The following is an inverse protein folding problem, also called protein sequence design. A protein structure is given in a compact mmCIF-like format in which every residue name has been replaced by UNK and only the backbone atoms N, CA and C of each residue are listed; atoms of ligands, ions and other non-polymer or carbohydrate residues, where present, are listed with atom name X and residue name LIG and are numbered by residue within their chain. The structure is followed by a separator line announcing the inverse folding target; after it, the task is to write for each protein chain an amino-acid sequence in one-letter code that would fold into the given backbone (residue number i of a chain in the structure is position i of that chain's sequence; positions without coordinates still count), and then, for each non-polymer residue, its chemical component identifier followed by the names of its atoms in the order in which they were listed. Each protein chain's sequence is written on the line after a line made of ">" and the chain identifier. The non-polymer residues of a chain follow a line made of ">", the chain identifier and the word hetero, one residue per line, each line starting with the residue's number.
data_IF_446325276968
#
_entry.id   IF_446325276968
#
_cell.length_a   1.000
_cell.length_b   1.000
_cell.length_c   1.000
_cell.angle_alpha   90.00
_cell.angle_beta   90.00
_cell.angle_gamma   90.00
#
_symmetry.space_group_name_H-M   'P 1'
#
loop_
_entity.id
_entity.type
_entity.pdbx_description
1 polymer ?
#
# COMPACT_ATOMS: atom_id res chain seq x y z
N UNK A 1 24.85 6.29 -6.48
CA UNK A 1 23.97 7.04 -7.08
C UNK A 1 22.34 6.11 -7.51
N UNK A 2 21.34 6.93 -6.85
CA UNK A 2 20.04 5.90 -7.38
C UNK A 2 19.33 6.95 -7.90
N UNK A 3 19.64 6.33 -9.21
CA UNK A 3 18.55 7.58 -10.56
C UNK A 3 16.94 7.21 -9.89
N UNK A 4 16.30 8.42 -9.61
CA UNK A 4 15.21 8.46 -9.88
C UNK A 4 14.28 8.18 -11.42
N UNK A 5 13.91 7.22 -11.16
CA UNK A 5 13.24 7.07 -13.05
C UNK A 5 12.15 8.63 -13.07
N UNK A 6 12.64 9.24 -13.79
CA UNK A 6 11.45 10.22 -14.29
C UNK A 6 10.37 9.92 -15.03
N UNK A 7 9.18 10.04 -14.39
CA UNK A 7 8.39 9.27 -15.97
C UNK A 7 7.53 10.98 -15.96
N UNK A 8 7.81 11.80 -17.00
CA UNK A 8 7.69 12.85 -17.55
C UNK A 8 5.61 12.38 -18.03
N UNK A 9 4.95 11.41 -17.34
CA UNK A 9 3.96 12.23 -17.65
C UNK A 9 3.20 12.72 -16.06
N UNK A 10 2.28 13.50 -16.67
CA UNK A 10 1.86 14.28 -15.65
C UNK A 10 0.21 13.23 -15.09
N UNK A 11 0.79 13.05 -13.58
CA UNK A 11 -0.06 12.07 -12.96
C UNK A 11 -1.12 12.45 -12.81
N UNK A 12 -2.22 12.27 -13.96
CA UNK A 12 -4.10 12.74 -14.01
C UNK A 12 -4.03 11.71 -12.28
N UNK A 13 -4.87 12.54 -11.09
CA UNK A 13 -4.90 11.56 -10.63
C UNK A 13 -6.60 10.98 -10.97
N UNK A 14 -6.87 9.81 -10.48
CA UNK A 14 -8.08 9.36 -10.50
C UNK A 14 -8.96 10.01 -9.46
N UNK A 15 -9.92 10.71 -10.21
CA UNK A 15 -11.28 11.25 -9.86
C UNK A 15 -12.14 10.12 -9.36
N UNK A 16 -12.06 10.17 -8.20
CA UNK A 16 -12.75 8.88 -7.29
C UNK A 16 -14.45 9.58 -6.78
N UNK A 17 -15.58 9.29 -7.30
CA UNK A 17 -16.57 9.95 -7.31
C UNK A 17 -17.44 9.51 -5.88
N UNK A 18 -16.73 8.57 -5.37
CA UNK A 18 -17.55 8.09 -4.22
C UNK A 18 -16.51 7.64 -3.18
N UNK A 19 -17.27 7.87 -1.87
CA UNK A 19 -16.41 7.07 -0.73
C UNK A 19 -16.35 5.39 -1.04
N UNK A 20 -14.87 5.31 -0.48
CA UNK A 20 -14.71 4.12 -0.73
C UNK A 20 -14.16 3.51 -2.28
N UNK A 21 -14.66 4.32 -3.26
CA UNK A 21 -13.78 3.80 -4.47
C UNK A 21 -12.14 3.63 -4.80
N UNK A 22 -11.47 4.08 -3.80
CA UNK A 22 -9.93 4.38 -3.98
C UNK A 22 -9.52 3.04 -3.47
N UNK A 23 -9.82 2.37 -2.34
CA UNK A 23 -9.89 1.21 -2.41
C UNK A 23 -10.31 0.08 -2.95
N UNK A 24 -11.57 0.16 -2.98
CA UNK A 24 -11.98 -0.87 -4.10
C UNK A 24 -10.68 -0.74 -5.76
N UNK A 25 -10.75 0.29 -6.04
CA UNK A 25 -9.16 0.02 -7.21
C UNK A 25 -8.14 -0.20 -6.62
N UNK A 26 -7.72 0.19 -5.42
CA UNK A 26 -6.22 -1.01 -4.75
C UNK A 26 -6.44 -2.24 -5.15
N UNK A 27 -7.92 -2.72 -4.32
CA UNK A 27 -8.19 -4.21 -4.27
C UNK A 27 -8.00 -4.67 -5.82
N UNK A 28 -8.77 -3.81 -6.42
CA UNK A 28 -8.98 -4.65 -7.99
C UNK A 28 -7.63 -4.27 -8.39
N UNK A 29 -6.65 -3.47 -8.14
CA UNK A 29 -5.33 -4.22 -8.66
C UNK A 29 -4.44 -5.09 -7.99
N UNK A 30 -4.66 -5.12 -7.07
CA UNK A 30 -4.18 -6.31 -6.22
C UNK A 30 -4.52 -7.63 -6.89
N UNK A 31 -6.03 -7.94 -6.63
CA UNK A 31 -6.66 -8.79 -7.34
C UNK A 31 -6.15 -9.49 -9.08
N UNK A 32 -6.14 -7.86 -9.91
CA UNK A 32 -5.56 -8.82 -11.07
C UNK A 32 -4.11 -8.81 -11.30
N UNK A 33 -2.77 -8.65 -9.87
CA UNK A 33 -1.57 -9.01 -9.74
C UNK A 33 -1.55 -10.23 -9.63
N UNK A 34 -2.08 -10.94 -8.05
CA UNK A 34 -2.74 -11.82 -7.70
C UNK A 34 -3.02 -13.24 -9.07
N UNK A 35 -3.82 -12.56 -10.36
CA UNK A 35 -4.24 -13.31 -11.71
C UNK A 35 -2.64 -13.63 -12.35
N UNK A 36 -1.63 -12.84 -12.35
CA UNK A 36 -0.23 -12.49 -13.02
C UNK A 36 0.58 -13.51 -12.31
N UNK A 37 0.71 -13.57 -10.94
CA UNK A 37 1.45 -14.23 -10.14
C UNK A 37 0.60 -15.20 -8.65
N UNK A 38 0.26 -15.76 -8.51
CA UNK A 38 -0.39 -16.87 -7.67
C UNK A 38 0.32 -16.76 -6.59
N UNK A 39 1.85 -16.58 -6.35
CA UNK A 39 2.42 -16.59 -5.05
C UNK A 39 2.55 -15.31 -4.56
N UNK A 40 1.60 -14.40 -4.32
CA UNK A 40 1.04 -12.91 -3.95
C UNK A 40 0.05 -13.44 -3.09
N UNK A 41 0.23 -13.13 -1.82
CA UNK A 41 -0.41 -13.62 -0.94
C UNK A 41 -1.12 -11.88 -0.29
N UNK A 42 -2.25 -11.90 -0.01
CA UNK A 42 -2.82 -10.51 0.48
C UNK A 42 -3.70 -11.02 2.06
N UNK A 43 -3.05 -10.35 2.64
CA UNK A 43 -4.27 -10.28 3.86
C UNK A 43 -4.29 -8.97 4.40
N UNK A 44 -5.44 -9.46 4.97
CA UNK A 44 -6.48 -8.15 5.20
C UNK A 44 -6.75 -7.91 6.57
N UNK A 45 -6.68 -6.79 7.62
CA UNK A 45 -6.81 -6.40 8.89
C UNK A 45 -5.39 -7.26 9.62
N UNK A 46 -4.53 -7.53 8.99
CA UNK A 46 -3.51 -8.45 9.67
C UNK A 46 -2.80 -7.56 11.09
N UNK A 47 -2.70 -8.06 11.99
CA UNK A 47 -1.55 -8.09 13.31
C UNK A 47 -0.20 -8.39 13.00
N UNK A 48 0.80 -7.80 12.94
CA UNK A 48 1.85 -8.40 13.34
C UNK A 48 2.84 -8.06 14.63
N UNK A 49 3.63 -8.97 15.17
CA UNK A 49 4.11 -8.40 16.43
C UNK A 49 5.71 -7.34 15.66
N UNK A 50 5.89 -6.10 16.38
CA UNK A 50 6.55 -5.43 16.01
C UNK A 50 8.25 -5.94 16.77
N UNK A 51 9.39 -5.28 16.44
CA UNK A 51 10.49 -5.69 17.58
C UNK A 51 10.64 -5.79 19.08
N UNK A 52 9.49 -4.73 19.52
CA UNK A 52 9.55 -4.67 21.12
C UNK A 52 8.62 -5.21 21.38
N UNK A 53 7.68 -6.40 20.92
CA UNK A 53 6.57 -6.86 21.45
C UNK A 53 5.34 -6.85 21.32
N UNK A 54 5.11 -5.71 20.82
CA UNK A 54 3.53 -5.01 20.59
C UNK A 54 3.19 -5.39 19.06
N UNK A 55 1.58 -5.41 19.58
CA UNK A 55 1.12 -5.68 18.53
C UNK A 55 0.84 -4.78 17.48
N UNK A 56 1.40 -5.13 16.08
CA UNK A 56 0.38 -3.77 15.22
C UNK A 56 -0.49 -4.36 14.35
N UNK A 57 -1.74 -3.90 14.08
CA UNK A 57 -2.79 -4.22 12.92
C UNK A 57 -1.95 -3.50 11.18
N UNK A 58 -2.36 -3.90 10.35
CA UNK A 58 -2.27 -2.96 9.13
C UNK A 58 -3.37 -3.72 8.48
N UNK A 59 -4.18 -2.73 7.60
CA UNK A 59 -5.52 -2.80 6.85
C UNK A 59 -5.24 -3.63 5.78
N UNK A 60 -3.84 -3.91 4.90
CA UNK A 60 -3.67 -4.83 4.07
C UNK A 60 -2.08 -4.81 4.06
N UNK A 61 -1.45 -6.48 4.26
CA UNK A 61 -0.63 -7.27 3.97
C UNK A 61 -0.12 -7.77 2.51
N UNK A 62 0.84 -7.07 1.92
CA UNK A 62 0.19 -7.91 0.64
C UNK A 62 2.28 -8.68 0.55
N UNK A 63 2.55 -9.96 0.60
CA UNK A 63 3.21 -10.48 0.54
C UNK A 63 3.68 -11.36 -1.32
N UNK A 64 5.02 -11.61 -1.48
CA UNK A 64 5.30 -12.03 -2.36
C UNK A 64 6.53 -12.54 -2.52
N UNK A 65 6.83 -13.96 -3.19
CA UNK A 65 8.33 -13.90 -3.29
C UNK A 65 8.70 -14.06 -5.19
N UNK A 66 9.26 -13.08 -5.14
CA UNK A 66 10.50 -12.85 -6.60
C UNK A 66 11.83 -13.44 -5.81
N UNK A 67 11.93 -14.42 -6.98
CA UNK A 67 13.19 -15.19 -6.82
C UNK A 67 13.62 -16.07 -5.47
N UNK A 68 14.29 -15.54 -4.63
CA UNK A 68 15.04 -16.15 -3.18
C UNK A 68 15.03 -15.05 -2.85
N UNK A 69 13.76 -13.34 -3.11
CA UNK A 69 13.70 -12.48 -2.41
C UNK A 69 12.36 -12.62 -1.89
N UNK A 70 12.09 -12.36 -0.19
CA UNK A 70 10.97 -12.10 0.06
C UNK A 70 10.28 -10.10 0.09
N UNK A 71 9.37 -10.38 -0.66
CA UNK A 71 8.84 -9.10 -0.53
C UNK A 71 7.30 -8.46 0.44
N UNK A 72 7.70 -8.22 1.05
CA UNK A 72 6.55 -7.55 2.13
C UNK A 72 5.88 -6.23 1.74
N UNK A 73 5.13 -5.78 1.78
CA UNK A 73 3.89 -4.33 1.55
C UNK A 73 3.07 -4.32 2.40
N UNK A 74 3.13 -3.64 3.37
CA UNK A 74 2.06 -3.07 4.72
C UNK A 74 1.84 -1.71 4.18
N UNK A 75 0.17 -1.74 4.24
CA UNK A 75 -0.50 -0.62 3.46
C UNK A 75 -1.34 -0.27 4.39
N UNK A 76 -1.25 0.89 5.06
CA UNK A 76 -2.12 2.04 5.68
C UNK A 76 -3.15 2.68 5.42
N UNK A 77 -4.06 2.52 5.51
CA UNK A 77 -5.04 3.59 5.02
C UNK A 77 -5.81 4.53 5.58
N UNK A 78 -5.97 5.67 4.89
CA UNK A 78 -5.95 6.93 6.08
C UNK A 78 -6.62 7.77 4.97
N UNK A 79 -8.38 7.71 5.56
CA UNK A 79 -9.15 8.67 4.65
C UNK A 79 -8.77 9.85 5.60
N UNK A 80 -8.68 11.42 4.56
CA UNK A 80 -8.68 12.19 4.74
C UNK A 80 -9.98 13.14 4.57
N UNK A 81 -10.61 13.96 4.84
CA UNK A 81 -12.34 15.00 4.99
C UNK A 81 -11.27 16.06 4.40
N UNK A 82 -9.90 16.43 4.24
CA UNK A 82 -9.28 17.47 3.79
C UNK A 82 -8.07 17.34 3.27
N UNK A 83 -7.39 18.06 1.81
CA UNK A 83 -6.36 17.79 1.20
C UNK A 83 -5.25 18.04 2.32
N UNK A 84 -4.49 16.51 2.30
CA UNK A 84 -3.21 16.68 3.13
C UNK A 84 -1.96 16.99 2.30
N UNK A 85 -1.39 17.84 2.74
CA UNK A 85 -0.02 17.71 2.49
C UNK A 85 1.26 17.01 2.23
N UNK A 86 1.96 16.42 1.82
CA UNK A 86 2.94 15.58 2.51
C UNK A 86 3.70 15.76 3.93
N UNK A 87 3.96 16.59 4.28
CA UNK A 87 4.42 17.27 5.16
C UNK A 87 3.68 16.34 6.32
N UNK A 88 2.07 16.23 6.30
CA UNK A 88 1.64 15.63 7.56
C UNK A 88 1.97 13.91 7.78
N UNK A 89 2.37 13.28 6.76
CA UNK A 89 3.25 11.89 6.84
C UNK A 89 4.43 11.44 7.75
N UNK A 90 5.21 12.60 7.67
CA UNK A 90 6.91 12.50 8.30
C UNK A 90 6.28 12.25 9.73
N UNK A 91 5.35 13.34 10.10
CA UNK A 91 5.65 12.67 11.63
C UNK A 91 4.76 11.73 12.02
N UNK A 92 4.41 10.57 12.04
CA UNK A 92 3.46 9.93 12.18
C UNK A 92 4.17 8.40 11.89
N UNK A 93 5.05 8.37 11.25
CA UNK A 93 5.97 6.47 11.00
C UNK A 93 6.64 6.65 12.05
N UNK A 94 6.69 7.20 13.12
CA UNK A 94 7.86 6.53 14.42
C UNK A 94 7.24 5.86 15.31
#
# INVERSE_FOLDING_TARGET
>A
MINYINNDKEFNPIKVGKQGTLFELFVSRIEEAKKKDPNIQVLFDKSIVNLKGNLRQFDVLIKSQINEYEITVAVECKEYTTPVTNQYFRNRIR
#
